data_IF_401790281468
#
_entry.id   IF_401790281468
#
_cell.length_a   1.000
_cell.length_b   1.000
_cell.length_c   1.000
_cell.angle_alpha   90.00
_cell.angle_beta   90.00
_cell.angle_gamma   90.00
#
_symmetry.space_group_name_H-M   'P 1'
#
loop_
_entity.id
_entity.type
_entity.pdbx_description
1 polymer ?
#
# COMPACT_ATOMS: atom_id res chain seq x y z
N UNK A 1 -2.25 7.81 29.33
CA UNK A 1 -3.13 7.66 28.10
C UNK A 1 -3.32 7.87 26.99
N UNK A 2 -3.77 7.30 26.17
CA UNK A 2 -3.98 7.03 25.13
C UNK A 2 -4.62 7.46 23.54
N UNK A 3 -4.03 8.01 22.84
CA UNK A 3 -5.36 8.46 21.61
C UNK A 3 -5.54 7.92 20.38
N UNK A 4 -6.83 7.41 20.41
CA UNK A 4 -6.92 6.75 18.80
C UNK A 4 -7.20 8.03 17.90
N UNK A 5 -6.69 7.89 16.42
CA UNK A 5 -6.76 8.56 15.26
C UNK A 5 -6.84 8.07 14.13
N UNK A 6 -7.85 8.10 13.50
CA UNK A 6 -7.86 7.65 12.06
C UNK A 6 -7.47 8.30 11.14
N UNK A 7 -6.87 7.26 10.09
CA UNK A 7 -6.31 8.08 9.23
C UNK A 7 -7.05 7.67 7.63
N UNK A 8 -7.56 8.78 6.56
CA UNK A 8 -8.37 8.09 5.94
C UNK A 8 -7.29 7.42 4.31
N UNK A 9 -8.32 6.79 3.69
CA UNK A 9 -7.21 5.81 2.67
C UNK A 9 -6.71 7.33 1.43
N UNK A 10 -7.03 8.28 1.86
CA UNK A 10 -7.22 9.35 0.82
C UNK A 10 -6.22 10.44 1.22
N UNK A 11 -5.78 10.36 2.97
CA UNK A 11 -5.41 11.21 3.92
C UNK A 11 -3.80 11.55 2.76
N UNK A 12 -3.49 12.94 2.79
CA UNK A 12 -1.67 12.79 2.37
C UNK A 12 -0.73 12.63 2.57
N UNK A 13 -0.99 12.01 3.83
CA UNK A 13 0.35 10.57 4.77
C UNK A 13 0.52 9.37 3.84
N UNK A 14 -0.70 9.42 3.02
CA UNK A 14 -1.33 7.83 2.26
C UNK A 14 -0.59 8.20 0.72
N UNK A 15 0.20 7.29 0.40
CA UNK A 15 0.87 7.50 -1.40
C UNK A 15 0.36 5.35 -1.50
N UNK A 16 0.48 6.04 -3.17
CA UNK A 16 0.10 5.14 -3.83
C UNK A 16 1.19 5.21 -4.89
N UNK A 17 1.57 3.41 -5.23
CA UNK A 17 2.36 3.21 -6.45
C UNK A 17 2.22 3.33 -7.83
N UNK A 18 2.79 3.67 -8.86
CA UNK A 18 2.46 4.20 -10.12
C UNK A 18 2.83 3.11 -10.53
N UNK A 19 2.47 2.47 -11.75
CA UNK A 19 2.89 2.21 -12.99
C UNK A 19 3.60 3.29 -13.85
N UNK A 20 4.81 3.11 -14.64
CA UNK A 20 5.08 3.80 -15.94
C UNK A 20 4.10 4.65 -17.11
N UNK A 21 2.70 3.49 -16.73
CA UNK A 21 1.73 4.11 -17.89
C UNK A 21 0.44 3.67 -16.85
N UNK A 22 -0.20 4.72 -16.92
CA UNK A 22 -1.89 3.83 -16.24
C UNK A 22 -1.87 4.12 -14.27
N UNK A 23 -2.76 3.47 -14.14
CA UNK A 23 -2.34 3.63 -12.26
C UNK A 23 -2.66 1.68 -12.02
N UNK A 24 -1.68 1.45 -10.82
CA UNK A 24 -2.39 0.65 -10.14
C UNK A 24 -3.30 0.67 -9.03
N UNK A 25 -3.54 1.78 -8.81
CA UNK A 25 -4.70 2.16 -7.55
C UNK A 25 -5.86 3.01 -8.61
N UNK A 26 -7.14 2.69 -8.27
CA UNK A 26 -8.00 3.30 -8.18
C UNK A 26 -8.94 3.86 -7.23
N UNK A 27 -9.40 5.14 -7.85
CA UNK A 27 -10.13 5.81 -6.78
C UNK A 27 -11.59 5.45 -6.55
N UNK A 28 -12.20 5.18 -5.92
CA UNK A 28 -14.06 4.43 -5.43
C UNK A 28 -14.71 5.01 -4.71
N UNK A 29 -15.98 5.25 -4.30
CA UNK A 29 -16.87 5.74 -3.02
C UNK A 29 -17.70 4.17 -3.04
N UNK A 30 -17.66 4.66 -1.99
CA UNK A 30 -19.07 3.84 -1.29
C UNK A 30 -19.66 4.08 0.45
N UNK A 31 -20.97 3.92 0.19
CA UNK A 31 -21.66 4.86 1.34
C UNK A 31 -21.35 3.90 2.39
N UNK A 32 -20.85 2.70 2.30
CA UNK A 32 -20.14 2.25 3.59
C UNK A 32 -18.92 2.25 4.04
N UNK A 33 -17.74 2.55 3.42
CA UNK A 33 -17.13 2.87 3.81
C UNK A 33 -16.43 4.51 4.09
N UNK A 34 -15.26 4.43 5.02
CA UNK A 34 -14.84 5.67 6.09
C UNK A 34 -14.90 7.01 4.95
N UNK A 35 -15.46 8.17 5.09
CA UNK A 35 -15.75 9.63 4.48
C UNK A 35 -16.25 8.63 2.91
N UNK A 36 -17.06 7.72 2.48
CA UNK A 36 -17.23 7.18 1.63
C UNK A 36 -16.18 7.58 0.75
N UNK A 37 -14.88 6.92 0.82
CA UNK A 37 -13.66 6.63 -0.19
C UNK A 37 -13.33 5.24 0.05
N UNK A 38 -12.79 4.45 -1.38
CA UNK A 38 -12.23 3.50 -1.11
C UNK A 38 -10.99 3.81 -2.36
N UNK A 39 -9.84 2.78 -1.83
CA UNK A 39 -8.63 2.68 -2.94
C UNK A 39 -8.47 1.41 -3.29
N UNK A 40 -8.70 0.81 -4.31
CA UNK A 40 -8.81 -0.20 -5.20
C UNK A 40 -7.57 -0.85 -5.95
N UNK A 41 -6.91 -1.65 -5.89
CA UNK A 41 -6.01 -2.37 -6.73
C UNK A 41 -6.86 -3.53 -7.56
N UNK A 42 -5.95 -4.40 -8.34
CA UNK A 42 -6.27 -5.43 -8.93
C UNK A 42 -4.69 -5.63 -9.38
N UNK A 43 -3.76 -5.34 -8.97
CA UNK A 43 -2.83 -5.23 -9.74
C UNK A 43 -1.31 -6.03 -8.65
N UNK A 44 -1.20 -7.31 -8.74
CA UNK A 44 0.28 -7.69 -8.20
C UNK A 44 1.18 -6.73 -8.31
N UNK A 45 1.53 -6.46 -6.66
CA UNK A 45 2.93 -5.65 -6.32
C UNK A 45 2.77 -4.07 -6.46
N UNK A 46 1.67 -3.79 -6.32
CA UNK A 46 0.72 -2.37 -6.15
C UNK A 46 1.04 -2.31 -4.79
N UNK A 47 1.79 -1.11 -4.23
CA UNK A 47 1.77 -1.14 -2.74
C UNK A 47 1.54 0.22 -2.47
N UNK A 48 0.67 0.53 -1.39
CA UNK A 48 0.25 1.69 -0.79
C UNK A 48 1.68 2.37 0.66
N UNK A 49 1.57 3.18 1.19
CA UNK A 49 2.38 3.80 1.89
C UNK A 49 2.04 4.52 2.93
N UNK A 50 2.12 4.51 4.01
CA UNK A 50 1.29 5.61 4.92
C UNK A 50 2.55 5.57 6.32
N UNK A 51 3.06 7.09 6.32
CA UNK A 51 3.74 7.31 7.37
C UNK A 51 2.44 8.23 8.51
N UNK A 52 2.67 7.37 9.84
CA UNK A 52 2.45 7.98 10.97
C UNK A 52 3.04 8.02 12.11
N UNK A 53 2.30 8.84 13.00
CA UNK A 53 3.31 9.48 14.65
C UNK A 53 2.06 8.29 15.36
N UNK A 54 2.93 7.12 16.21
CA UNK A 54 1.81 6.79 17.30
C UNK A 54 2.78 5.66 18.19
N UNK A 55 2.19 4.91 18.36
CA UNK A 55 2.67 3.54 19.15
C UNK A 55 2.28 2.44 18.48
N UNK A 56 1.10 2.19 17.81
CA UNK A 56 0.56 1.01 17.24
C UNK A 56 -0.36 1.74 15.85
N UNK A 57 -0.58 0.79 14.80
CA UNK A 57 -1.44 0.98 13.43
C UNK A 57 -2.61 -0.33 13.58
N UNK A 58 -3.35 -0.23 12.86
CA UNK A 58 -4.38 -1.24 12.81
C UNK A 58 -4.78 -0.51 11.31
N UNK A 59 -5.35 -1.81 9.85
CA UNK A 59 -5.55 -1.32 8.82
C UNK A 59 -7.20 -2.22 8.51
N UNK A 60 -7.64 -1.76 7.68
CA UNK A 60 -9.34 -1.78 7.18
C UNK A 60 -9.34 -1.58 6.22
N UNK A 61 -10.50 -2.43 5.97
CA UNK A 61 -10.67 -2.75 4.15
C UNK A 61 -12.19 -3.23 4.08
N UNK A 62 -12.31 -3.56 2.87
CA UNK A 62 -13.81 -4.42 2.44
C UNK A 62 -13.36 -5.71 1.77
N UNK A 63 -13.94 -6.50 2.08
CA UNK A 63 -14.26 -8.09 0.91
C UNK A 63 -15.75 -8.22 0.23
N UNK A 64 -15.02 -8.22 -0.90
CA UNK A 64 -16.01 -8.38 -1.78
C UNK A 64 -16.78 -9.66 -1.63
N UNK A 65 -18.35 -10.03 -1.95
CA UNK A 65 -18.41 -11.28 -1.75
C UNK A 65 -17.57 -11.98 -2.96
N UNK A 66 -18.02 -13.61 -3.34
CA UNK A 66 -17.63 -14.71 -4.01
C UNK A 66 -17.92 -14.01 -5.22
N UNK A 67 -19.21 -13.24 -5.55
CA UNK A 67 -19.66 -13.32 -6.98
C UNK A 67 -19.07 -12.20 -7.71
N UNK A 68 -18.43 -11.30 -6.92
CA UNK A 68 -17.34 -10.30 -7.85
C UNK A 68 -16.10 -10.81 -8.30
N UNK A 69 -15.60 -11.68 -7.03
CA UNK A 69 -14.40 -12.52 -7.99
C UNK A 69 -14.14 -13.72 -7.49
N UNK A 70 -13.35 -14.60 -8.09
CA UNK A 70 -13.07 -16.36 -7.82
C UNK A 70 -11.80 -16.25 -7.04
N UNK A 71 -10.92 -14.79 -7.04
CA UNK A 71 -9.44 -14.59 -6.16
C UNK A 71 -9.86 -13.82 -4.87
N UNK A 72 -9.12 -14.67 -4.16
CA UNK A 72 -8.67 -14.51 -3.14
C UNK A 72 -8.06 -13.33 -2.67
N UNK A 73 -8.57 -12.13 -2.19
CA UNK A 73 -7.37 -10.77 -1.58
C UNK A 73 -6.47 -11.74 -0.64
N UNK A 74 -5.02 -10.95 -1.39
CA UNK A 74 -4.05 -11.29 -0.41
C UNK A 74 -3.04 -10.23 -0.21
N UNK A 75 -2.52 -10.20 1.03
CA UNK A 75 -2.35 -8.49 1.27
C UNK A 75 -0.48 -8.78 2.21
N UNK A 76 0.42 -8.17 2.22
CA UNK A 76 1.49 -8.06 2.96
C UNK A 76 1.79 -6.59 3.71
N UNK A 77 2.29 -6.45 5.09
CA UNK A 77 2.27 -5.69 5.66
C UNK A 77 3.86 -5.10 6.20
N UNK A 78 4.33 -4.43 6.22
CA UNK A 78 5.32 -4.10 6.77
C UNK A 78 5.90 -2.66 7.22
N UNK A 79 5.94 -2.51 8.69
CA UNK A 79 6.91 -1.19 9.44
C UNK A 79 8.02 -0.87 9.52
N UNK A 80 8.51 -0.22 8.91
CA UNK A 80 9.71 0.48 8.57
C UNK A 80 11.14 -0.47 8.27
N UNK A 81 10.49 -1.24 7.24
CA UNK A 81 11.22 -2.34 6.72
C UNK A 81 11.64 -3.72 7.87
N UNK A 82 10.58 -3.85 8.43
CA UNK A 82 10.69 -4.72 9.57
C UNK A 82 10.48 -6.15 8.86
N UNK A 83 9.90 -6.83 9.72
CA UNK A 83 8.98 -8.11 9.66
C UNK A 83 8.18 -7.71 8.75
N UNK A 84 7.65 -8.62 7.94
CA UNK A 84 6.37 -8.83 6.91
C UNK A 84 5.62 -9.82 7.68
N UNK A 85 4.38 -9.49 7.44
CA UNK A 85 3.10 -9.92 7.93
C UNK A 85 1.91 -10.32 6.45
N UNK A 86 1.50 -11.02 6.85
CA UNK A 86 0.45 -11.61 5.13
C UNK A 86 -0.45 -11.87 6.28
N UNK A 87 -1.63 -11.34 5.11
CA UNK A 87 -3.23 -11.70 5.38
C UNK A 87 -3.81 -12.11 4.24
N UNK A 88 -4.66 -13.31 4.31
CA UNK A 88 -5.10 -13.97 3.63
C UNK A 88 -6.65 -14.07 3.95
N UNK A 89 -7.10 -13.44 3.01
CA UNK A 89 -8.91 -12.84 3.07
C UNK A 89 -9.62 -14.27 2.98
N UNK A 90 -10.48 -14.52 3.42
CA UNK A 90 -11.75 -15.08 3.65
C UNK A 90 -13.17 -14.86 2.96
N UNK A 91 -13.22 -15.44 1.73
CA UNK A 91 -14.46 -14.73 0.96
C UNK A 91 -15.59 -15.56 0.98
N UNK A 92 -16.97 -14.66 1.72
CA UNK A 92 -18.17 -15.35 1.78
C UNK A 92 -19.40 -14.62 0.72
N UNK A 93 -20.38 -15.14 0.68
CA UNK A 93 -21.53 -15.29 0.06
C UNK A 93 -21.64 -13.33 -0.01
N UNK A 94 -21.55 -12.85 0.95
CA UNK A 94 -21.36 -11.36 1.28
C UNK A 94 -20.55 -10.56 1.41
N UNK A 95 -20.90 -9.49 1.14
CA UNK A 95 -19.36 -8.49 0.85
C UNK A 95 -19.18 -8.31 2.77
N UNK A 96 -17.62 -8.29 3.05
CA UNK A 96 -17.62 -7.74 4.74
C UNK A 96 -17.13 -6.78 4.65
N UNK A 97 -17.37 -5.84 5.59
CA UNK A 97 -16.74 -4.33 5.93
C UNK A 97 -15.86 -4.16 6.90
N UNK A 98 -15.31 -2.80 6.62
CA UNK A 98 -14.35 -2.98 8.06
C UNK A 98 -13.77 -4.11 9.12
N UNK A 99 -13.33 -4.98 7.93
CA UNK A 99 -12.38 -6.04 7.98
C UNK A 99 -11.02 -5.53 8.64
N UNK A 100 -10.38 -5.87 9.50
CA UNK A 100 -8.96 -5.66 10.06
C UNK A 100 -8.24 -6.52 9.34
N UNK A 101 -7.62 -6.15 8.17
CA UNK A 101 -6.51 -7.04 7.76
C UNK A 101 -5.12 -6.97 8.18
N UNK A 102 -4.86 -6.12 9.47
CA UNK A 102 -3.60 -6.41 9.87
C UNK A 102 -3.67 -5.02 10.95
N UNK A 103 -3.47 -5.83 12.35
CA UNK A 103 -2.66 -5.07 13.41
C UNK A 103 -1.10 -5.27 13.86
N UNK A 104 -0.46 -4.22 13.81
CA UNK A 104 0.79 -3.87 14.19
C UNK A 104 0.94 -4.60 15.86
N UNK A 105 2.13 -5.03 16.45
CA UNK A 105 2.98 -5.09 17.66
C UNK A 105 2.82 -4.22 18.09
N UNK A 106 3.23 -3.35 19.45
CA UNK A 106 3.16 -2.36 20.16
C UNK A 106 4.94 -1.70 19.86
N UNK A 107 4.56 -0.72 19.01
CA UNK A 107 5.58 0.29 18.53
C UNK A 107 6.02 1.38 19.75
N UNK A 108 7.17 1.69 19.20
CA UNK A 108 7.86 2.87 20.86
C UNK A 108 7.05 3.94 20.07
N UNK A 109 6.77 5.30 20.88
CA UNK A 109 5.62 5.58 20.09
C UNK A 109 6.96 7.17 19.40
N UNK A 110 6.78 7.09 18.24
CA UNK A 110 7.84 8.14 16.78
C UNK A 110 6.50 7.64 15.78
N UNK A 111 7.40 8.19 14.69
CA UNK A 111 6.90 8.50 13.18
C UNK A 111 7.57 7.20 13.00
N UNK A 112 6.67 6.57 12.19
CA UNK A 112 6.49 5.32 11.43
C UNK A 112 6.40 5.40 9.92
N UNK A 113 6.72 4.19 9.12
CA UNK A 113 6.19 3.90 8.12
C UNK A 113 5.77 2.75 7.77
N UNK A 114 4.58 2.42 7.37
CA UNK A 114 3.67 1.21 7.11
C UNK A 114 3.64 1.16 5.60
N UNK A 115 4.15 -0.19 5.04
CA UNK A 115 4.20 -0.20 3.66
C UNK A 115 3.37 -1.42 3.42
N UNK A 116 2.31 -1.29 2.60
CA UNK A 116 0.98 -2.49 2.15
C UNK A 116 0.84 -2.89 0.97
N UNK A 117 1.16 -4.09 0.60
CA UNK A 117 1.14 -5.17 -1.02
C UNK A 117 0.75 -6.20 -1.32
N UNK A 118 -0.04 -5.46 -2.38
CA UNK A 118 -1.10 -6.39 -2.63
C UNK A 118 -0.08 -7.66 -3.83
N UNK A 119 -0.42 -8.85 -3.13
CA UNK A 119 0.30 -10.60 -3.30
C UNK A 119 -0.61 -11.31 -4.89
N UNK A 120 -1.52 -10.77 -4.61
CA UNK A 120 -2.81 -11.64 -5.53
C UNK A 120 -2.46 -10.62 -6.90
N UNK A 121 -2.57 -11.40 -7.82
CA UNK A 121 -3.40 -10.35 -9.39
C UNK A 121 -4.27 -10.93 -9.86
N UNK A 122 -5.18 -9.57 -10.08
CA UNK A 122 -6.79 -9.85 -10.75
C UNK A 122 -7.40 -9.87 -9.57
N UNK A 123 -7.35 -10.00 -7.99
CA UNK A 123 -8.05 -9.97 -6.78
C UNK A 123 -9.03 -8.20 -6.93
N UNK A 124 -9.69 -8.44 -6.07
CA UNK A 124 -10.51 -7.01 -5.71
C UNK A 124 -9.80 -6.65 -3.48
N UNK A 125 -8.87 -5.84 -4.38
CA UNK A 125 -8.33 -5.20 -2.72
C UNK A 125 -8.66 -4.36 -2.53
N UNK A 126 -9.53 -3.71 -1.33
CA UNK A 126 -9.98 -2.48 -0.78
C UNK A 126 -9.43 -2.11 0.22
N UNK A 127 -8.92 -0.96 0.25
CA UNK A 127 -8.08 -0.27 1.30
C UNK A 127 -9.19 1.13 1.57
N UNK A 128 -9.74 1.19 2.49
CA UNK A 128 -10.88 1.52 3.59
C UNK A 128 -9.72 2.93 4.69
N UNK A 129 -9.30 2.49 5.78
CA UNK A 129 -8.64 3.15 6.59
C UNK A 129 -7.87 2.95 7.75
N UNK A 130 -6.68 3.70 8.26
CA UNK A 130 -5.88 3.40 9.15
C UNK A 130 -6.66 3.78 10.97
N UNK A 131 -6.39 2.87 11.96
CA UNK A 131 -6.54 3.79 13.15
C UNK A 131 -5.02 3.62 14.17
N UNK A 132 -4.61 4.59 14.10
CA UNK A 132 -3.05 4.66 15.03
C UNK A 132 -3.76 5.18 16.03
N UNK A 133 -2.59 4.47 17.12
CA UNK A 133 -2.51 4.85 18.98
C UNK A 133 -1.44 5.63 19.12
N UNK A 134 -1.76 6.71 19.65
CA UNK A 134 -0.18 7.68 19.93
C UNK A 134 -0.66 7.24 21.97
N UNK A 135 0.72 7.37 22.33
CA UNK A 135 0.45 7.87 23.86
C UNK A 135 0.92 8.95 24.34
N UNK A 136 0.47 9.61 24.76
CA UNK A 136 0.38 10.60 25.28
C UNK A 136 1.02 11.35 26.42
N UNK A 137 2.07 10.35 27.00
CA UNK A 137 2.84 10.40 28.35
C UNK A 137 4.00 11.04 28.12
N UNK A 138 3.82 11.60 26.83
CA UNK A 138 5.79 12.78 26.74
C UNK A 138 4.85 14.26 26.80
N UNK A 139 4.24 14.86 26.99
CA UNK A 139 4.05 16.37 27.20
C UNK A 139 3.92 16.53 28.46
N UNK A 140 4.65 17.19 29.50
CA UNK A 140 4.97 17.84 30.70
C UNK A 140 6.16 17.27 31.45
N UNK A 141 7.61 17.75 31.17
CA UNK A 141 8.60 18.55 31.41
C UNK A 141 8.29 20.06 31.56
N UNK A 142 7.41 20.43 32.53
CA UNK A 142 7.24 22.09 32.29
C UNK A 142 8.02 22.21 33.52
N UNK A 143 9.66 23.12 32.67
CA UNK A 143 10.57 23.58 33.51
C UNK A 143 9.63 24.41 34.22
N UNK A 144 9.24 24.48 35.47
CA UNK A 144 9.23 25.70 36.20
C UNK A 144 10.03 26.26 37.21
N UNK A 145 10.54 27.42 36.04
CA UNK A 145 11.92 28.33 36.70
C UNK A 145 11.00 28.77 37.67
N UNK A 146 11.21 28.58 39.04
CA UNK A 146 10.80 29.19 40.18
C UNK A 146 12.07 30.61 40.10
N UNK A 147 11.67 31.01 39.46
CA UNK A 147 12.23 32.70 39.70
C UNK A 147 12.85 32.80 41.02
N UNK A 148 13.91 32.35 41.65
CA UNK A 148 14.30 32.66 42.83
C UNK A 148 15.14 34.50 42.80
N UNK A 149 14.43 35.40 43.27
CA UNK A 149 14.89 36.57 42.95
C UNK A 149 16.34 36.76 44.37
N UNK A 150 17.70 36.44 44.21
CA UNK A 150 18.74 36.49 45.04
C UNK A 150 19.59 35.86 44.60
N UNK A 151 19.97 34.78 43.68
CA UNK A 151 21.36 33.55 43.12
C UNK A 151 21.53 34.47 41.78
N UNK A 152 22.69 34.25 42.45
CA UNK A 152 24.17 34.78 40.64
C UNK A 152 23.85 33.63 39.99
N UNK A 153 23.77 33.66 38.19
CA UNK A 153 23.44 33.18 37.34
C UNK A 153 24.47 31.74 37.24
N UNK A 154 24.12 30.47 37.69
CA UNK A 154 24.79 29.60 37.47
C UNK A 154 24.11 28.82 36.15
N UNK A 155 24.83 28.36 35.22
CA UNK A 155 24.43 28.07 33.77
C UNK A 155 23.19 27.04 34.22
N UNK A 156 21.98 27.81 33.81
CA UNK A 156 21.78 26.47 33.41
C UNK A 156 21.94 25.04 32.10
N UNK A 157 23.00 24.08 32.98
CA UNK A 157 23.19 23.64 31.66
C UNK A 157 21.50 22.28 30.95
N UNK A 158 21.48 22.76 29.90
CA UNK A 158 19.90 21.75 29.31
C UNK A 158 20.72 20.92 29.05
N UNK A 159 20.04 19.99 29.78
CA UNK A 159 20.48 18.25 29.76
C UNK A 159 19.89 18.35 28.34
N UNK A 160 20.88 17.92 27.29
CA UNK A 160 20.07 17.35 26.49
C UNK A 160 20.02 15.74 26.13
N UNK A 161 18.88 15.37 26.45
CA UNK A 161 18.97 13.53 26.08
C UNK A 161 19.64 13.35 24.97
N UNK A 162 20.92 13.14 24.63
CA UNK A 162 21.55 12.82 23.27
C UNK A 162 21.43 11.45 24.08
N UNK A 163 20.51 10.65 22.91
CA UNK A 163 20.18 9.27 23.16
C UNK A 163 21.71 8.47 22.31
N UNK A 164 22.74 8.55 23.03
CA UNK A 164 23.86 7.77 22.74
C UNK A 164 23.27 6.25 22.14
N UNK A 165 23.01 6.12 20.54
CA UNK A 165 22.92 4.49 20.74
C UNK A 165 24.61 3.80 20.48
N UNK A 166 24.47 3.09 21.79
CA UNK A 166 25.49 2.23 21.81
C UNK A 166 25.85 1.37 20.89
N UNK A 167 26.62 1.71 19.90
CA UNK A 167 27.47 0.88 18.71
C UNK A 167 28.12 -0.43 19.55
N UNK A 168 27.26 -1.28 19.40
CA UNK A 168 27.55 -2.85 20.34
C UNK A 168 28.92 -3.56 18.89
N UNK A 169 29.92 -3.78 19.15
CA UNK A 169 31.09 -4.37 18.63
C UNK A 169 30.59 -5.62 17.30
N UNK A 170 30.44 -4.72 15.98
CA UNK A 170 30.26 -5.63 14.90
C UNK A 170 31.47 -5.78 14.31
N UNK A 171 31.55 -6.85 14.44
CA UNK A 171 33.16 -8.08 13.98
C UNK A 171 32.70 -7.64 12.28
N UNK A 172 33.24 -6.38 11.81
CA UNK A 172 33.56 -6.12 10.23
C UNK A 172 34.21 -7.51 9.64
N UNK A 173 33.60 -8.72 9.08
CA UNK A 173 34.36 -9.48 8.48
C UNK A 173 34.07 -8.57 6.87
N UNK A 174 35.09 -8.15 6.45
CA UNK A 174 35.31 -7.75 5.22
C UNK A 174 35.16 -8.99 4.20
N UNK A 175 34.29 -9.24 3.86
CA UNK A 175 33.98 -9.55 2.79
C UNK A 175 34.27 -9.05 1.33
N UNK A 176 34.97 -9.30 0.64
CA UNK A 176 35.22 -8.81 -1.20
C UNK A 176 34.56 -9.88 -1.41
N UNK A 177 33.44 -8.95 -2.41
CA UNK A 177 32.93 -9.21 -3.36
C UNK A 177 33.41 -8.68 -4.86
N UNK A 178 34.34 -9.61 -5.40
CA UNK A 178 35.00 -9.20 -6.83
C UNK A 178 34.00 -9.41 -7.35
N UNK A 179 33.84 -8.38 -8.07
CA UNK A 179 32.72 -8.14 -9.11
C UNK A 179 33.34 -8.44 -10.26
N UNK A 180 32.40 -9.49 -11.45
CA UNK A 180 32.95 -10.19 -12.43
C UNK A 180 31.85 -9.82 -13.40
N UNK A 181 32.57 -8.88 -13.86
CA UNK A 181 31.91 -7.96 -15.33
C UNK A 181 31.76 -9.12 -16.02
N UNK A 182 30.50 -10.11 -16.73
CA UNK A 182 30.83 -10.62 -18.10
C UNK A 182 30.24 -10.14 -18.40
N UNK A 183 30.88 -9.21 -19.71
CA UNK A 183 30.42 -8.61 -21.04
C UNK A 183 29.83 -9.75 -22.20
N UNK A 184 28.73 -10.19 -22.14
CA UNK A 184 27.99 -11.02 -23.14
C UNK A 184 28.20 -9.85 -24.54
N UNK A 185 29.38 -10.19 -25.49
CA UNK A 185 29.61 -9.86 -26.79
C UNK A 185 28.58 -11.16 -27.68
N UNK A 186 27.21 -9.93 -28.16
CA UNK A 186 26.48 -10.92 -28.83
C UNK A 186 26.94 -10.54 -30.72
N UNK A 187 27.56 -11.60 -31.32
CA UNK A 187 27.94 -11.61 -32.42
C UNK A 187 27.43 -12.00 -33.44
N UNK A 188 26.76 -11.17 -34.25
CA UNK A 188 25.52 -11.36 -35.03
C UNK A 188 26.64 -12.19 -36.27
N UNK A 189 26.11 -13.57 -36.81
CA UNK A 189 26.52 -14.12 -37.89
C UNK A 189 25.27 -14.52 -38.69
N UNK A 190 25.44 -13.59 -39.68
CA UNK A 190 23.94 -13.60 -41.23
C UNK A 190 24.80 -15.18 -41.53
N UNK A 191 23.36 -15.50 -41.94
CA UNK A 191 23.97 -17.03 -42.49
C UNK A 191 22.83 -17.43 -43.70
N UNK A 192 23.25 -16.73 -44.90
CA UNK A 192 21.91 -16.54 -45.80
C UNK A 192 21.89 -18.54 -46.26
N UNK A 193 20.58 -18.44 -47.20
CA UNK A 193 20.31 -18.97 -48.12
C UNK A 193 19.29 -20.25 -47.60
N UNK A 194 18.10 -20.75 -48.71
CA UNK A 194 17.37 -20.34 -49.62
C UNK A 194 15.97 -20.91 -49.45
N UNK A 195 14.88 -20.29 -50.86
CA UNK A 195 13.69 -20.74 -50.54
C UNK A 195 12.91 -22.01 -50.98
N UNK A 196 11.81 -21.84 -50.23
CA UNK A 196 10.91 -22.99 -51.36
C UNK A 196 9.76 -21.93 -50.76
N UNK A 197 8.69 -22.05 -51.94
CA UNK A 197 7.66 -20.95 -52.52
C UNK A 197 6.92 -22.49 -52.50
N UNK A 198 5.70 -21.67 -52.21
CA UNK A 198 3.90 -22.50 -52.62
C UNK A 198 3.51 -22.58 -51.42
N UNK A 199 2.03 -21.77 -51.31
CA UNK A 199 0.74 -21.33 -51.77
C UNK A 199 -0.15 -20.83 -51.74
N UNK A 200 -0.38 -19.65 -51.89
CA UNK A 200 -2.11 -18.67 -52.62
C UNK A 200 -3.57 -19.35 -51.73
N UNK A 201 -4.28 -18.84 -50.79
CA UNK A 201 -5.69 -18.47 -50.63
C UNK A 201 -6.18 -17.44 -50.53
N UNK A 202 -6.55 -16.96 -51.51
CA UNK A 202 -7.54 -15.63 -50.85
C UNK A 202 -9.40 -16.24 -50.51
N UNK A 203 -9.68 -15.31 -49.30
CA UNK A 203 -10.82 -15.05 -49.15
C UNK A 203 -11.48 -14.11 -48.26
N UNK A 204 -11.90 -12.78 -48.93
CA UNK A 204 -12.79 -12.31 -49.23
C UNK A 204 -14.11 -12.33 -48.50
N UNK A 205 -14.00 -11.35 -47.62
CA UNK A 205 -15.76 -10.41 -47.53
C UNK A 205 -17.02 -10.86 -46.63
N UNK A 206 -17.23 -10.79 -45.42
CA UNK A 206 -18.42 -10.34 -45.04
C UNK A 206 -18.67 -9.68 -44.38
N UNK A 207 -19.07 -8.40 -44.86
CA UNK A 207 -20.28 -7.02 -44.03
C UNK A 207 -21.54 -8.17 -43.40
N UNK A 208 -21.89 -7.31 -42.35
CA UNK A 208 -23.47 -7.87 -41.59
C UNK A 208 -23.59 -6.82 -40.58
N UNK A 209 -24.34 -5.34 -41.63
CA UNK A 209 -24.95 -4.55 -40.65
C UNK A 209 -26.85 -5.45 -40.04
N UNK A 210 -26.88 -5.35 -39.22
CA UNK A 210 -28.01 -5.68 -38.50
C UNK A 210 -29.00 -4.73 -37.96
N UNK A 211 -29.89 -4.58 -38.88
CA UNK A 211 -30.71 -3.24 -38.93
C UNK A 211 -31.47 -3.49 -37.22
N UNK A 212 -32.32 -1.68 -37.11
CA UNK A 212 -33.00 -1.65 -35.55
C UNK A 212 -34.29 -2.34 -35.67
N UNK A 213 -34.59 -2.63 -34.35
CA UNK A 213 -36.27 -2.93 -34.27
C UNK A 213 -36.59 -1.86 -32.97
N UNK A 214 -37.14 -0.75 -33.42
CA UNK A 214 -37.94 0.14 -32.19
C UNK A 214 -38.95 -0.93 -31.46
N UNK A 215 -39.53 -0.77 -30.34
CA UNK A 215 -41.06 -1.30 -29.32
C UNK A 215 -41.58 0.57 -29.04
N UNK A 216 -42.40 0.53 -29.61
CA UNK A 216 -43.55 1.67 -28.65
C UNK A 216 -44.41 1.06 -28.03
N UNK A 217 -45.09 1.83 -26.68
CA UNK A 217 -46.34 1.24 -26.87
C UNK A 217 -46.42 0.37 -25.02
N UNK A 218 -47.23 0.71 -24.00
CA UNK A 218 -47.99 1.80 -23.44
C UNK A 218 -48.37 2.21 -22.25
N UNK A 219 -48.67 3.33 -22.21
CA UNK A 219 -49.40 3.82 -21.29
C UNK A 219 -50.45 2.58 -20.22
N UNK A 220 -50.42 3.54 -19.35
CA UNK A 220 -51.78 3.75 -18.28
C UNK A 220 -51.70 4.50 -17.12
N UNK A 221 -52.35 5.79 -17.21
CA UNK A 221 -52.88 6.52 -16.38
C UNK A 221 -53.65 5.75 -14.99
N UNK A 222 -53.08 5.84 -13.49
CA UNK A 222 -54.09 6.31 -12.50
C UNK A 222 -53.16 6.44 -11.11
#
# INVERSE_FOLDING_TARGET
MSTSTRIDDRASSVTYSRPASGHHWTSQGSSTANENTLSLTRTRNAFASVTFTGSSISVYGIISDSGASNIVPISSYTIDGGTTYIYDAVLTSNVQQNVLFFKSDPLSNGQHTLVITNLAEGDFFWLDYFDVTSNTDNVLATTTTMNDPGHDPTAVIMQTLTTTFRDGPTTKTSISMSVSTSVSTSVSTSAHSPGYAVSSSTAAGQVSSITSSASQSQETHL
#
